data_IF_227223389134
#
_entry.id   IF_227223389134
#
_cell.length_a   1.000
_cell.length_b   1.000
_cell.length_c   1.000
_cell.angle_alpha   90.00
_cell.angle_beta   90.00
_cell.angle_gamma   90.00
#
_symmetry.space_group_name_H-M   'P 1'
#
loop_
_entity.id
_entity.type
_entity.pdbx_description
1 polymer ?
#
# COMPACT_ATOMS: atom_id res chain seq x y z
N UNK A 1 12.37 0.28 -10.69
CA UNK A 1 11.50 -0.55 -9.61
C UNK A 1 10.69 -1.70 -9.95
N UNK A 2 9.72 -1.18 -10.71
CA UNK A 2 8.48 -2.21 -11.24
C UNK A 2 8.59 -3.05 -12.13
N UNK A 3 9.62 -3.31 -12.84
CA UNK A 3 9.92 -4.51 -14.05
C UNK A 3 10.26 -5.40 -13.30
N UNK A 4 11.05 -5.17 -12.04
CA UNK A 4 11.61 -6.47 -11.07
C UNK A 4 11.00 -7.05 -10.40
N UNK A 5 9.93 -6.02 -9.88
CA UNK A 5 8.76 -6.68 -8.97
C UNK A 5 8.01 -7.63 -9.96
N UNK A 6 7.29 -7.12 -11.11
CA UNK A 6 6.25 -7.74 -11.67
C UNK A 6 6.72 -9.25 -12.18
N UNK A 7 8.45 -9.16 -12.44
CA UNK A 7 9.13 -10.19 -12.79
C UNK A 7 9.20 -11.48 -11.85
N UNK A 8 9.29 -10.96 -10.69
CA UNK A 8 9.76 -11.72 -9.47
C UNK A 8 8.40 -12.61 -9.00
N UNK A 9 7.35 -11.65 -9.20
CA UNK A 9 6.15 -12.10 -8.94
C UNK A 9 5.43 -13.25 -9.50
N UNK A 10 5.84 -13.26 -11.35
CA UNK A 10 5.53 -13.76 -12.10
C UNK A 10 6.42 -14.99 -12.11
N UNK A 11 7.78 -15.49 -11.68
CA UNK A 11 8.05 -16.67 -11.22
C UNK A 11 7.70 -17.06 -10.56
N UNK A 12 7.03 -16.22 -9.51
CA UNK A 12 6.89 -17.39 -7.95
C UNK A 12 5.17 -17.59 -8.50
N UNK A 13 4.69 -17.13 -9.24
CA UNK A 13 2.70 -17.17 -9.16
C UNK A 13 1.78 -16.67 -8.26
N UNK A 14 2.98 -15.26 -7.83
CA UNK A 14 1.87 -14.89 -6.67
C UNK A 14 1.57 -13.51 -7.23
N UNK A 15 0.22 -12.98 -6.90
CA UNK A 15 -0.16 -11.74 -7.16
C UNK A 15 -0.40 -10.62 -6.04
N UNK A 16 -0.50 -9.15 -6.32
CA UNK A 16 -0.54 -8.33 -5.63
C UNK A 16 -1.44 -7.97 -5.73
N UNK A 17 -2.46 -6.66 -4.61
CA UNK A 17 -3.29 -6.05 -4.66
C UNK A 17 -3.13 -4.76 -3.76
N UNK A 18 -3.13 -3.64 -4.63
CA UNK A 18 -3.35 -2.00 -3.64
C UNK A 18 -3.68 -1.63 -2.51
N UNK A 19 -3.90 -0.99 -2.12
CA UNK A 19 -4.72 -0.17 -1.22
C UNK A 19 -3.85 1.45 -1.20
N UNK A 20 -4.27 2.60 -1.66
CA UNK A 20 -3.59 3.58 -1.60
C UNK A 20 -4.70 4.87 -0.98
N UNK A 21 -4.01 5.68 -0.33
CA UNK A 21 -4.72 6.91 -0.02
C UNK A 21 -3.69 7.96 -0.51
N UNK A 22 -2.73 8.89 0.43
CA UNK A 22 -1.97 9.84 -0.26
C UNK A 22 -1.24 9.82 -1.74
N UNK A 23 -1.08 8.48 -2.55
CA UNK A 23 -0.47 8.61 -3.62
C UNK A 23 -1.51 7.75 -4.66
N UNK A 24 -2.95 7.85 -4.42
CA UNK A 24 -3.57 8.39 -5.41
C UNK A 24 -3.63 7.88 -6.31
N UNK A 25 -3.48 6.59 -6.75
CA UNK A 25 -3.14 5.67 -8.10
C UNK A 25 -1.98 5.33 -8.73
N UNK A 26 -0.77 5.99 -7.80
CA UNK A 26 0.49 6.25 -8.32
C UNK A 26 0.99 4.65 -8.57
N UNK A 27 0.75 4.08 -7.27
CA UNK A 27 1.24 2.60 -6.90
C UNK A 27 0.55 1.95 -7.99
N UNK A 28 -0.51 1.84 -8.64
CA UNK A 28 -1.39 0.91 -9.56
C UNK A 28 -0.65 1.23 -10.90
N UNK A 29 -0.66 2.75 -10.70
CA UNK A 29 -0.46 3.11 -12.15
C UNK A 29 1.50 2.96 -12.68
N UNK A 30 2.01 2.99 -12.32
CA UNK A 30 3.66 2.69 -11.99
C UNK A 30 3.69 0.94 -12.17
N UNK A 31 2.63 0.01 -11.43
CA UNK A 31 2.79 -1.13 -12.10
C UNK A 31 2.47 -1.35 -12.81
N UNK A 32 1.44 -1.13 -13.50
CA UNK A 32 0.55 -1.73 -14.86
C UNK A 32 1.18 -0.90 -15.97
N UNK A 33 2.37 0.25 -15.94
CA UNK A 33 3.05 0.12 -16.79
C UNK A 33 3.91 -0.80 -17.10
N UNK A 34 4.57 -1.56 -16.72
CA UNK A 34 4.94 -2.93 -17.17
C UNK A 34 4.19 -3.91 -17.87
N UNK A 35 4.76 -4.13 -19.26
CA UNK A 35 3.95 -5.25 -19.91
C UNK A 35 4.35 -6.57 -18.91
N UNK A 36 3.15 -7.12 -19.11
CA UNK A 36 2.57 -8.60 -18.59
C UNK A 36 2.46 -8.55 -16.90
N UNK A 37 2.13 -7.64 -16.41
CA UNK A 37 1.37 -6.69 -14.97
C UNK A 37 -0.01 -7.41 -14.66
N UNK A 38 -0.59 -7.60 -15.88
CA UNK A 38 -2.07 -8.14 -15.56
C UNK A 38 -1.82 -9.62 -14.74
N UNK A 39 -0.76 -10.31 -15.53
CA UNK A 39 -0.44 -11.74 -14.56
C UNK A 39 -0.79 -11.62 -13.22
N UNK A 40 -0.35 -10.60 -12.34
CA UNK A 40 0.48 -10.64 -11.23
C UNK A 40 -0.54 -9.24 -10.29
N UNK A 41 -0.84 -8.30 -10.61
CA UNK A 41 -1.62 -7.37 -10.57
C UNK A 41 -3.10 -7.57 -10.91
N UNK A 42 -3.87 -7.33 -9.28
CA UNK A 42 -5.62 -7.73 -9.14
C UNK A 42 -6.15 -6.25 -9.39
N UNK A 43 -5.20 -5.30 -8.65
CA UNK A 43 -5.85 -4.07 -9.30
C UNK A 43 -5.61 -3.02 -7.78
N UNK A 44 -6.16 -2.31 -7.76
CA UNK A 44 -5.82 -1.40 -6.70
C UNK A 44 -7.25 -0.26 -5.93
N UNK A 45 -7.23 -0.09 -4.89
CA UNK A 45 -8.13 0.95 -3.96
C UNK A 45 -8.05 2.22 -3.95
N UNK A 46 -8.42 3.30 -4.26
CA UNK A 46 -7.72 4.64 -3.75
C UNK A 46 -9.11 4.96 -2.44
N UNK A 47 -8.29 4.54 -1.42
CA UNK A 47 -9.17 4.83 -0.27
C UNK A 47 -9.02 6.34 0.63
N UNK A 48 -9.24 7.19 -0.66
CA UNK A 48 -8.52 8.24 -0.07
C UNK A 48 -9.42 9.18 1.38
N UNK A 49 -10.70 9.51 1.07
CA UNK A 49 -11.45 9.81 2.15
C UNK A 49 -11.44 8.68 3.67
N UNK A 50 -10.80 8.97 4.41
CA UNK A 50 -11.00 8.43 6.01
C UNK A 50 -12.21 6.94 5.98
N UNK A 51 -13.28 7.48 6.16
CA UNK A 51 -14.56 6.38 6.25
C UNK A 51 -14.30 5.22 4.92
N UNK A 52 -14.04 5.91 3.79
CA UNK A 52 -13.50 4.62 2.73
C UNK A 52 -12.72 3.58 3.24
N UNK A 53 -11.66 3.63 4.07
CA UNK A 53 -10.92 3.04 4.45
C UNK A 53 -11.42 1.89 5.24
N UNK A 54 -12.58 2.24 6.08
CA UNK A 54 -13.15 1.05 6.83
C UNK A 54 -14.52 0.29 5.74
N UNK A 55 -15.28 0.98 5.12
CA UNK A 55 -16.14 0.63 4.15
C UNK A 55 -15.35 -0.34 3.23
N UNK A 56 -14.77 -0.14 2.68
CA UNK A 56 -13.76 -0.68 1.79
C UNK A 56 -12.92 -1.98 2.01
N UNK A 57 -11.83 -1.63 2.58
CA UNK A 57 -11.17 -2.26 3.09
C UNK A 57 -11.17 -2.97 4.67
N UNK A 58 -11.85 -2.48 5.25
CA UNK A 58 -12.14 -3.10 6.73
C UNK A 58 -11.34 -2.69 8.12
N UNK A 59 -10.76 -1.55 7.42
CA UNK A 59 -9.72 -0.87 8.60
C UNK A 59 -10.78 -0.62 9.59
N UNK A 60 -10.27 -0.78 10.94
CA UNK A 60 -11.30 -0.53 11.96
C UNK A 60 -11.80 0.88 12.33
N UNK A 61 -13.03 1.17 12.53
CA UNK A 61 -13.81 2.53 12.70
C UNK A 61 -13.03 2.99 14.35
N UNK A 62 -13.34 2.21 14.99
CA UNK A 62 -12.71 2.77 15.98
C UNK A 62 -10.89 2.97 16.23
N UNK A 63 -9.81 1.97 15.89
CA UNK A 63 -8.58 2.94 15.46
C UNK A 63 -8.84 4.06 14.48
N UNK A 64 -9.47 4.14 13.22
CA UNK A 64 -9.65 5.85 12.67
C UNK A 64 -9.71 6.61 13.33
N UNK A 65 -10.94 6.67 14.11
CA UNK A 65 -11.54 7.34 15.68
C UNK A 65 -10.34 7.88 16.33
N UNK A 66 -9.56 7.35 17.28
CA UNK A 66 -8.79 7.63 17.97
C UNK A 66 -7.34 7.55 17.65
N UNK A 67 -7.00 7.31 16.50
CA UNK A 67 -5.57 7.53 16.00
C UNK A 67 -5.38 8.31 14.29
N UNK A 68 -6.65 8.35 13.87
CA UNK A 68 -6.73 9.10 12.57
C UNK A 68 -6.36 8.13 11.66
N UNK A 69 -6.22 8.71 10.29
CA UNK A 69 -6.05 7.64 8.73
C UNK A 69 -4.15 7.56 8.92
N UNK A 70 -3.34 8.71 9.14
CA UNK A 70 -1.82 8.64 9.25
C UNK A 70 -1.29 7.52 10.59
N UNK A 71 -1.67 6.33 10.57
CA UNK A 71 -1.25 5.32 11.60
C UNK A 71 -0.49 3.98 11.27
N UNK A 72 0.07 3.67 12.05
CA UNK A 72 1.00 2.27 11.28
C UNK A 72 0.24 1.03 11.24
N UNK A 73 -0.89 0.69 11.63
CA UNK A 73 -1.59 0.20 12.48
C UNK A 73 -3.21 0.24 10.95
N UNK A 74 -3.09 1.54 10.55
CA UNK A 74 -3.96 1.65 9.71
C UNK A 74 -3.40 1.45 8.43
N UNK A 75 -2.27 1.49 7.74
CA UNK A 75 -1.72 0.87 6.98
C UNK A 75 -1.62 -0.73 6.81
N UNK A 76 -1.38 -1.16 8.16
CA UNK A 76 -1.32 -2.45 8.16
C UNK A 76 -3.02 -3.38 7.66
N UNK A 77 -3.83 -2.84 8.39
CA UNK A 77 -5.19 -3.27 7.97
C UNK A 77 -6.24 -3.08 6.89
N UNK A 78 -4.87 -1.74 6.08
CA UNK A 78 -5.54 -1.58 4.49
C UNK A 78 -4.14 -2.23 3.80
N UNK A 79 -3.44 -3.08 4.10
CA UNK A 79 -2.63 -4.02 3.17
C UNK A 79 -3.44 -5.03 3.67
N UNK A 80 -3.99 -5.51 4.66
CA UNK A 80 -4.59 -6.87 4.90
C UNK A 80 -6.28 -7.28 4.35
N UNK A 81 -6.66 -5.57 4.37
CA UNK A 81 -8.19 -5.40 3.98
C UNK A 81 -8.35 -5.50 2.56
N UNK A 82 -6.95 -4.85 1.94
CA UNK A 82 -7.17 -4.92 0.09
C UNK A 82 -6.73 -6.78 -0.87
N UNK A 83 -6.47 -7.12 0.25
CA UNK A 83 -5.89 -8.63 -0.22
C UNK A 83 -7.38 -9.66 -0.44
N UNK A 84 -7.93 -9.52 0.46
CA UNK A 84 -9.42 -10.13 0.40
C UNK A 84 -10.70 -9.16 -0.46
N UNK A 85 -10.35 -7.75 -0.34
CA UNK A 85 -11.19 -6.82 -1.30
C UNK A 85 -11.35 -6.95 -3.01
N UNK A 86 -9.98 -7.35 -3.10
CA UNK A 86 -9.63 -7.71 -4.62
C UNK A 86 -9.48 -9.30 -4.82
N UNK A 87 -10.09 -10.16 -4.27
CA UNK A 87 -10.00 -11.96 -4.43
C UNK A 87 -10.91 -12.01 -6.16
N UNK A 88 -10.11 -12.75 -6.04
CA UNK A 88 -10.37 -13.49 -7.72
C UNK A 88 -11.23 -14.40 -6.97
N UNK A 89 -12.16 -15.02 -7.61
CA UNK A 89 -12.99 -16.61 -7.30
C UNK A 89 -12.44 -17.20 -5.83
N UNK A 90 -12.70 -15.70 -5.16
CA UNK A 90 -12.94 -16.17 -3.88
C UNK A 90 -11.24 -16.07 -3.17
N UNK A 91 -10.63 -16.30 -3.73
CA UNK A 91 -9.04 -16.47 -3.67
C UNK A 91 -8.10 -15.24 -3.20
N UNK A 92 -8.06 -14.97 -2.07
CA UNK A 92 -6.90 -13.36 -1.93
C UNK A 92 -5.77 -13.13 -2.93
N UNK A 93 -5.48 -12.04 -2.84
CA UNK A 93 -4.32 -11.55 -3.67
C UNK A 93 -3.12 -12.41 -2.61
N UNK A 94 -2.28 -13.23 -2.80
CA UNK A 94 -1.06 -13.01 -2.08
C UNK A 94 0.08 -12.06 -1.32
N UNK A 95 -0.13 -11.21 -2.42
CA UNK A 95 0.41 -9.79 -1.09
C UNK A 95 -0.61 -8.57 -1.30
N UNK A 96 -0.96 -8.16 0.00
CA UNK A 96 -1.84 -6.77 0.15
C UNK A 96 -0.21 -5.42 0.25
N UNK A 97 -0.11 -4.61 -0.29
CA UNK A 97 0.44 -3.29 -0.18
C UNK A 97 -0.31 -1.91 -0.09
N UNK A 98 -0.19 -1.24 0.89
CA UNK A 98 -0.87 -0.21 1.42
C UNK A 98 0.23 1.14 1.43
N UNK A 99 -0.23 1.95 1.37
CA UNK A 99 0.05 3.65 1.70
C UNK A 99 -1.09 4.56 2.11
N UNK A 100 -0.39 4.63 3.55
CA UNK A 100 -1.04 6.22 4.32
C UNK A 100 -0.16 7.16 4.88
N UNK A 101 -0.65 8.91 4.73
CA UNK A 101 0.47 9.35 5.20
C UNK A 101 0.19 10.73 4.79
N UNK A 102 0.72 11.77 4.99
CA UNK A 102 0.53 13.19 5.30
C UNK A 102 1.69 13.76 3.66
N UNK A 103 1.42 14.05 2.74
CA UNK A 103 1.90 14.61 1.43
C UNK A 103 1.98 16.25 1.93
N UNK A 104 1.87 16.67 2.51
CA UNK A 104 1.08 18.05 3.06
C UNK A 104 0.42 19.16 1.88
N UNK A 105 0.49 20.68 1.54
CA UNK A 105 1.54 21.17 2.51
C UNK A 105 1.01 21.23 4.58
N UNK A 106 0.28 21.03 4.66
CA UNK A 106 -0.13 20.87 6.00
C UNK A 106 -0.43 20.04 6.90
N UNK A 107 0.65 19.90 8.16
CA UNK A 107 0.00 18.31 8.98
C UNK A 107 -1.01 17.67 8.99
N UNK A 108 -1.15 16.78 9.40
CA UNK A 108 -2.55 16.15 9.93
C UNK A 108 -2.41 14.98 10.61
N UNK A 109 -3.70 14.80 11.12
CA UNK A 109 -3.56 13.73 12.71
C UNK A 109 -2.85 13.89 13.34
N UNK A 110 -1.74 15.04 13.88
CA UNK A 110 -0.96 15.81 14.70
C UNK A 110 0.64 14.96 13.70
N UNK A 111 0.11 14.75 12.71
CA UNK A 111 1.79 13.99 11.84
C UNK A 111 2.21 15.11 11.58
N UNK A 112 3.56 15.41 11.37
CA UNK A 112 4.16 16.20 10.26
C UNK A 112 4.28 15.96 8.85
N UNK A 113 4.29 17.02 8.25
CA UNK A 113 4.18 16.42 6.25
C UNK A 113 5.57 16.13 6.70
N UNK A 114 5.28 14.90 5.42
CA UNK A 114 6.02 13.46 5.34
C UNK A 114 6.21 12.03 6.00
N UNK A 115 5.69 12.50 7.06
CA UNK A 115 5.27 11.36 8.05
C UNK A 115 4.19 10.33 6.68
N UNK A 116 5.04 8.99 6.50
CA UNK A 116 4.70 7.75 5.72
C UNK A 116 4.49 6.90 6.05
N UNK A 117 3.35 6.14 6.12
CA UNK A 117 3.38 4.47 6.41
C UNK A 117 2.93 3.53 5.50
N UNK A 118 3.78 3.11 5.19
CA UNK A 118 4.01 1.64 3.98
C UNK A 118 3.52 0.22 4.55
N UNK A 119 2.24 -0.41 4.04
CA UNK A 119 2.21 -1.66 5.12
C UNK A 119 2.33 -2.64 3.52
N UNK A 120 2.73 -3.97 4.56
CA UNK A 120 2.59 -4.87 3.33
C UNK A 120 2.20 -6.37 3.89
N UNK A 121 1.34 -7.21 3.51
CA UNK A 121 0.70 -8.26 4.21
C UNK A 121 0.41 -9.09 3.23
N UNK A 122 0.78 -10.37 3.90
CA UNK A 122 0.31 -11.74 3.44
C UNK A 122 -0.24 -13.17 4.16
N UNK A 123 -0.12 -13.86 3.76
CA UNK A 123 -0.88 -14.96 4.40
C UNK A 123 -0.40 -15.08 5.95
N UNK A 124 1.46 -15.13 5.96
CA UNK A 124 1.91 -15.01 6.87
C UNK A 124 2.03 -14.03 7.77
N UNK A 125 1.21 -12.66 7.44
CA UNK A 125 1.84 -11.75 8.29
C UNK A 125 1.25 -10.45 7.94
N UNK A 126 1.88 -9.69 8.87
CA UNK A 126 1.71 -8.23 8.15
C UNK A 126 2.44 -7.01 9.11
N UNK A 127 2.89 -6.13 8.31
CA UNK A 127 3.54 -4.82 8.96
C UNK A 127 3.45 -3.66 8.90
N UNK A 128 4.24 -2.39 8.85
CA UNK A 128 4.17 -1.28 8.52
C UNK A 128 5.61 -0.88 8.74
N UNK A 129 6.02 0.35 7.79
CA UNK A 129 7.22 0.46 7.98
C UNK A 129 6.63 2.17 8.46
N UNK A 130 7.13 2.81 8.53
CA UNK A 130 7.28 4.09 9.30
C UNK A 130 8.75 5.08 7.79
N UNK A 131 8.01 5.76 7.28
CA UNK A 131 9.18 6.76 6.50
C UNK A 131 8.60 7.65 6.69
N UNK A 132 9.94 8.99 6.78
CA UNK A 132 10.55 10.30 7.03
C UNK A 132 10.33 10.88 5.88
N UNK A 133 9.83 11.45 4.84
CA UNK A 133 9.81 11.55 3.63
C UNK A 133 10.02 13.65 3.30
N UNK A 134 11.34 13.99 2.60
CA UNK A 134 11.48 15.23 2.74
C UNK A 134 10.64 15.75 1.06
N UNK A 135 10.57 16.86 0.77
CA UNK A 135 9.83 17.53 -0.14
C UNK A 135 8.53 18.09 -0.34
N UNK A 136 8.14 18.39 -1.28
CA UNK A 136 6.59 18.92 -1.62
C UNK A 136 6.25 17.62 -2.11
N UNK A 137 4.40 18.18 -2.25
CA UNK A 137 3.70 17.24 -2.08
C UNK A 137 3.70 16.03 -2.90
N UNK A 138 4.42 16.48 -3.99
CA UNK A 138 4.60 15.68 -5.58
C UNK A 138 5.76 14.80 -4.93
N UNK A 139 6.96 15.39 -5.06
CA UNK A 139 8.43 14.27 -4.46
C UNK A 139 7.36 13.01 -3.14
N UNK A 140 6.94 13.61 -2.37
CA UNK A 140 6.51 12.96 -0.87
C UNK A 140 5.59 11.54 -1.98
N UNK A 141 4.82 12.08 -2.38
CA UNK A 141 3.67 11.23 -3.43
C UNK A 141 4.61 10.00 -3.96
N UNK A 142 5.68 10.67 -4.62
CA UNK A 142 6.67 9.67 -5.72
C UNK A 142 7.47 8.82 -4.68
N UNK A 143 8.30 9.24 -3.85
CA UNK A 143 8.87 8.88 -2.59
C UNK A 143 8.56 7.57 -1.91
N UNK A 144 6.73 7.83 -1.54
CA UNK A 144 6.05 6.76 -0.94
C UNK A 144 5.64 5.55 -1.69
N UNK A 145 5.91 5.85 -3.38
CA UNK A 145 5.66 4.71 -3.96
C UNK A 145 6.96 3.87 -4.69
N UNK A 146 8.15 4.44 -4.90
CA UNK A 146 9.50 4.05 -4.59
C UNK A 146 9.43 3.15 -3.44
N UNK A 147 9.48 3.54 -2.25
CA UNK A 147 9.54 3.28 -1.00
C UNK A 147 8.47 1.80 -0.95
N UNK A 148 7.49 1.63 -1.07
CA UNK A 148 6.76 0.70 -1.09
C UNK A 148 7.28 -0.42 -1.96
N UNK A 149 7.50 -0.26 -3.38
CA UNK A 149 7.89 -0.94 -3.96
C UNK A 149 9.21 -1.95 -3.25
N UNK A 150 10.14 -0.75 -3.04
CA UNK A 150 11.50 -1.34 -2.44
C UNK A 150 10.58 -2.58 -1.47
N UNK A 151 10.25 -1.81 -0.40
CA UNK A 151 9.87 -2.88 0.72
C UNK A 151 9.07 -4.44 0.27
N UNK A 152 8.51 -4.15 -1.11
CA UNK A 152 7.84 -5.49 -1.27
C UNK A 152 8.91 -6.47 -1.62
N UNK A 153 10.15 -6.09 -2.58
CA UNK A 153 10.66 -6.38 -3.10
C UNK A 153 12.03 -7.07 -2.58
N UNK A 154 12.30 -6.64 -0.81
CA UNK A 154 12.77 -6.85 0.24
C UNK A 154 12.02 -8.23 0.77
N UNK A 155 10.56 -8.19 1.20
CA UNK A 155 10.08 -9.22 1.92
C UNK A 155 10.25 -10.16 0.87
N UNK A 156 10.10 -10.30 -0.43
CA UNK A 156 10.11 -11.95 -1.50
C UNK A 156 11.73 -11.82 -1.41
N UNK A 157 12.83 -11.40 -1.30
CA UNK A 157 14.37 -11.74 -1.09
C UNK A 157 13.85 -12.50 0.20
N UNK A 158 13.55 -11.74 1.72
CA UNK A 158 13.85 -12.65 2.47
C UNK A 158 13.07 -13.96 3.23
N UNK A 159 11.77 -13.88 2.08
CA UNK A 159 11.15 -15.18 2.21
C UNK A 159 11.34 -16.66 1.55
N UNK A 160 12.26 -16.93 0.95
CA UNK A 160 13.26 -18.26 0.44
C UNK A 160 13.68 -18.84 1.65
#
# INVERSE_FOLDING_TARGET
MAPRLIAELTVRGETVAVAESLTGGLVVSELVEVPGASAVVRGGVVAYATPIKASVLGVSSSLLAERGAVDPDVATQMAEGVRTALAVDGVPATWGISTTGVAGPDPQDGKPVGTVFVGIASASGSRAVELHLEGDREAIRRASVSELLVRLLDELATGE
#
